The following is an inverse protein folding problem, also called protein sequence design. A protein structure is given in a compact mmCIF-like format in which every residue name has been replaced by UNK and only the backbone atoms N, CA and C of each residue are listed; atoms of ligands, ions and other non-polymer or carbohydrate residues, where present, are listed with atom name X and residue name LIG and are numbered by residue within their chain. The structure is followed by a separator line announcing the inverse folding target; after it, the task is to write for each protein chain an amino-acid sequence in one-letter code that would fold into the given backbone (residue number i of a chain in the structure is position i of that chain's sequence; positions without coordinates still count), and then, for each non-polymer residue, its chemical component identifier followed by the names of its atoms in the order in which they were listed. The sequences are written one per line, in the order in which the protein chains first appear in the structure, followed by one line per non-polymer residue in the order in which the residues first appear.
data_IF_892948189698
#
_entry.id   IF_892948189698
#
_cell.length_a   1.000
_cell.length_b   1.000
_cell.length_c   1.000
_cell.angle_alpha   90.00
_cell.angle_beta   90.00
_cell.angle_gamma   90.00
#
_symmetry.space_group_name_H-M   'P 1'
#
loop_
_entity.id
_entity.type
_entity.pdbx_description
1 polymer ?
#
# COMPACT_ATOMS: atom_id res chain seq x y z
N UNK A 1 13.48 15.84 -44.88
CA UNK A 1 13.57 14.52 -43.43
C UNK A 1 12.81 14.59 -42.50
N UNK A 2 13.73 15.43 -41.64
CA UNK A 2 12.96 15.52 -40.95
C UNK A 2 11.55 15.69 -39.96
N UNK A 3 10.74 16.59 -41.04
CA UNK A 3 9.34 16.37 -41.13
C UNK A 3 8.30 15.42 -41.32
N UNK A 4 9.40 14.31 -42.49
CA UNK A 4 8.82 13.16 -43.18
C UNK A 4 8.53 12.71 -41.42
N UNK A 5 9.95 11.69 -40.88
CA UNK A 5 9.74 11.52 -39.20
C UNK A 5 9.26 11.65 -38.23
N UNK A 6 8.98 13.34 -38.05
CA UNK A 6 7.85 13.99 -37.33
C UNK A 6 6.56 13.35 -37.47
N UNK A 7 5.81 13.62 -39.11
CA UNK A 7 5.02 12.87 -39.28
C UNK A 7 4.55 11.62 -39.14
N UNK A 8 5.90 10.90 -39.46
CA UNK A 8 5.31 9.33 -39.73
C UNK A 8 5.19 8.79 -37.89
N UNK A 9 5.96 9.41 -36.30
CA UNK A 9 5.79 9.69 -35.37
C UNK A 9 4.46 9.72 -35.33
N UNK A 10 3.99 10.97 -35.38
CA UNK A 10 2.58 11.19 -35.02
C UNK A 10 1.52 10.41 -35.89
N UNK A 11 1.62 9.85 -36.56
CA UNK A 11 0.47 9.07 -37.21
C UNK A 11 0.49 7.45 -36.55
N UNK A 12 1.63 6.97 -36.66
CA UNK A 12 2.24 5.70 -35.32
C UNK A 12 1.44 6.04 -34.18
N UNK A 13 1.52 7.28 -33.57
CA UNK A 13 1.28 7.51 -32.33
C UNK A 13 -0.76 7.77 -32.28
N UNK A 14 -1.19 8.06 -33.30
CA UNK A 14 -2.55 8.11 -33.56
C UNK A 14 -3.40 6.75 -33.32
N UNK A 15 -2.50 5.87 -34.22
CA UNK A 15 -3.12 4.40 -34.22
C UNK A 15 -2.65 3.56 -32.97
N UNK A 16 -1.67 4.13 -32.64
CA UNK A 16 -1.75 3.58 -31.40
C UNK A 16 -2.90 3.83 -30.18
N UNK A 17 -3.57 5.32 -29.96
CA UNK A 17 -3.86 6.03 -29.33
C UNK A 17 -5.09 4.97 -30.01
N UNK A 18 -5.92 4.97 -30.97
CA UNK A 18 -7.14 4.33 -31.25
C UNK A 18 -7.42 3.07 -30.98
N UNK A 19 -6.26 2.01 -31.00
CA UNK A 19 -6.25 0.43 -30.39
C UNK A 19 -6.79 1.05 -29.37
N UNK A 20 -6.21 1.38 -28.20
CA UNK A 20 -5.99 1.17 -26.64
C UNK A 20 -6.90 2.27 -25.90
N UNK A 21 -7.47 3.11 -26.34
CA UNK A 21 -8.54 3.99 -26.33
C UNK A 21 -9.74 3.68 -25.62
N UNK A 22 -10.51 2.43 -25.80
CA UNK A 22 -11.74 1.85 -25.60
C UNK A 22 -11.03 1.42 -23.67
N UNK A 23 -9.81 1.13 -23.69
CA UNK A 23 -9.55 0.24 -22.44
C UNK A 23 -9.36 1.48 -21.60
N UNK A 24 -8.65 2.32 -22.16
CA UNK A 24 -8.20 3.30 -21.20
C UNK A 24 -9.26 4.59 -20.62
N UNK A 25 -10.43 4.57 -21.23
CA UNK A 25 -11.95 4.84 -21.04
C UNK A 25 -12.27 3.88 -20.14
N UNK A 26 -12.49 2.52 -20.27
CA UNK A 26 -12.88 2.05 -19.24
C UNK A 26 -12.33 1.94 -17.84
N UNK A 27 -10.94 1.75 -17.81
CA UNK A 27 -10.20 2.19 -16.26
C UNK A 27 -10.35 3.21 -15.96
N UNK A 28 -10.75 4.56 -16.25
CA UNK A 28 -10.97 5.72 -16.47
C UNK A 28 -12.59 5.76 -15.48
N UNK A 29 -13.45 5.20 -16.22
CA UNK A 29 -14.90 4.96 -15.89
C UNK A 29 -15.04 4.42 -14.77
N UNK A 30 -14.05 3.47 -14.45
CA UNK A 30 -13.98 2.43 -12.83
C UNK A 30 -13.39 2.68 -11.96
N UNK A 31 -12.15 4.22 -12.52
CA UNK A 31 -11.84 4.76 -11.25
C UNK A 31 -12.65 5.82 -10.27
N UNK A 32 -13.76 5.98 -11.64
CA UNK A 32 -14.38 7.13 -11.01
C UNK A 32 -15.77 6.73 -11.08
N UNK A 33 -15.78 5.12 -10.44
CA UNK A 33 -17.19 4.54 -10.15
C UNK A 33 -18.28 4.74 -10.52
N UNK A 34 -18.08 5.12 -12.08
CA UNK A 34 -19.28 5.09 -12.94
C UNK A 34 -19.32 4.29 -13.66
N UNK A 35 -18.91 2.86 -13.44
CA UNK A 35 -18.56 1.70 -14.40
C UNK A 35 -18.41 0.84 -13.13
N UNK A 36 -18.90 -0.51 -13.07
CA UNK A 36 -18.63 -1.57 -12.41
C UNK A 36 -17.95 -2.11 -12.88
N UNK A 37 -16.61 -3.05 -12.46
CA UNK A 37 -15.65 -3.60 -12.84
C UNK A 37 -14.59 -4.65 -11.45
N UNK A 38 -14.83 -5.53 -11.48
CA UNK A 38 -14.26 -6.56 -10.49
C UNK A 38 -13.07 -6.29 -9.92
N UNK A 39 -12.69 -6.26 -8.97
CA UNK A 39 -11.18 -6.14 -8.24
C UNK A 39 -10.08 -6.15 -8.54
N UNK A 40 -10.09 -7.77 -9.23
CA UNK A 40 -9.44 -8.92 -9.90
C UNK A 40 -9.03 -7.71 -11.54
N UNK A 41 -10.50 -8.20 -12.17
CA UNK A 41 -9.90 -7.11 -13.63
C UNK A 41 -9.83 -5.79 -13.35
N UNK A 42 -10.07 -4.56 -12.85
CA UNK A 42 -9.48 -3.80 -12.25
C UNK A 42 -7.82 -3.77 -12.32
N UNK A 43 -7.10 -4.97 -11.50
CA UNK A 43 -5.88 -5.16 -11.25
C UNK A 43 -5.30 -5.32 -12.61
N UNK A 44 -5.87 -6.07 -13.79
CA UNK A 44 -5.27 -6.28 -14.99
C UNK A 44 -4.98 -5.26 -15.86
N UNK A 45 -6.54 -4.64 -15.95
CA UNK A 45 -6.22 -3.37 -16.08
C UNK A 45 -5.42 -2.60 -16.16
N UNK A 46 -5.00 -2.20 -15.19
CA UNK A 46 -4.10 -1.30 -14.14
C UNK A 46 -2.09 -1.73 -14.23
N UNK A 47 -2.24 -2.98 -14.81
CA UNK A 47 -0.93 -3.65 -15.53
C UNK A 47 -0.94 -2.94 -16.75
N UNK A 48 -2.22 -3.34 -18.06
CA UNK A 48 -2.82 -3.13 -19.26
C UNK A 48 -2.03 -1.44 -18.88
N UNK A 49 -2.62 -0.47 -18.43
CA UNK A 49 -2.14 0.58 -18.30
C UNK A 49 -1.18 0.95 -18.15
N UNK A 50 -0.12 0.80 -16.91
CA UNK A 50 1.64 0.97 -16.93
C UNK A 50 2.24 0.28 -17.80
N UNK A 51 2.22 -0.75 -18.78
CA UNK A 51 2.55 -1.04 -19.85
C UNK A 51 2.46 -0.19 -20.89
N UNK A 52 1.42 0.28 -21.24
CA UNK A 52 0.95 1.20 -22.69
C UNK A 52 1.68 2.29 -21.81
N UNK A 53 1.93 3.00 -20.53
CA UNK A 53 2.45 4.43 -20.23
C UNK A 53 3.72 3.93 -20.46
N UNK A 54 4.68 2.89 -20.20
CA UNK A 54 5.99 2.30 -20.41
C UNK A 54 6.38 2.42 -22.30
N UNK A 55 5.17 1.84 -22.97
CA UNK A 55 5.54 2.20 -24.24
C UNK A 55 5.79 3.38 -24.93
N UNK A 56 4.94 4.30 -24.31
CA UNK A 56 4.44 5.54 -24.72
C UNK A 56 5.19 6.45 -24.40
N UNK A 57 6.13 6.32 -23.38
CA UNK A 57 7.30 6.80 -22.81
C UNK A 57 8.78 6.59 -23.30
N UNK A 58 8.58 5.32 -24.22
CA UNK A 58 9.57 5.08 -25.07
C UNK A 58 9.66 5.16 -26.55
N UNK A 59 8.44 5.61 -26.80
CA UNK A 59 8.41 6.00 -28.10
C UNK A 59 7.84 7.38 -29.17
N UNK A 60 6.91 7.63 -27.77
CA UNK A 60 6.23 9.05 -27.59
C UNK A 60 6.28 10.17 -26.98
N UNK A 61 7.67 10.29 -26.55
CA UNK A 61 8.44 11.35 -25.78
C UNK A 61 7.85 12.64 -25.57
N UNK A 62 7.62 13.05 -24.50
CA UNK A 62 6.45 14.61 -24.51
C UNK A 62 5.39 14.39 -24.81
N UNK A 63 4.55 13.42 -25.55
CA UNK A 63 3.30 13.79 -26.17
C UNK A 63 2.35 13.69 -25.05
N UNK A 64 0.98 14.35 -25.07
CA UNK A 64 -0.21 14.36 -24.77
C UNK A 64 -0.32 13.11 -24.07
N UNK A 65 -0.35 11.67 -24.82
CA UNK A 65 -0.54 10.55 -24.58
C UNK A 65 0.03 9.99 -23.12
N UNK A 66 1.27 10.45 -23.29
CA UNK A 66 1.98 10.14 -22.22
C UNK A 66 1.96 10.81 -20.65
N UNK A 67 1.40 12.13 -20.89
CA UNK A 67 0.45 12.78 -19.65
C UNK A 67 -0.57 12.54 -18.95
N UNK A 68 -1.41 12.10 -20.63
CA UNK A 68 -2.83 11.29 -20.21
C UNK A 68 -2.47 9.90 -19.35
N UNK A 69 -1.65 9.25 -20.05
CA UNK A 69 -1.56 7.68 -19.29
C UNK A 69 -0.79 7.93 -17.90
N UNK A 70 -0.50 8.66 -17.79
CA UNK A 70 0.48 8.92 -16.36
C UNK A 70 -0.32 9.23 -15.50
N UNK A 71 -1.47 10.25 -15.86
CA UNK A 71 -2.80 11.32 -15.03
C UNK A 71 -3.34 9.62 -14.24
N UNK A 72 -4.25 9.06 -15.39
CA UNK A 72 -5.32 7.98 -15.13
C UNK A 72 -4.10 6.83 -14.25
N UNK A 73 -2.81 6.71 -14.47
CA UNK A 73 -2.15 5.16 -13.33
C UNK A 73 -1.96 5.96 -12.30
N UNK A 74 -1.80 7.02 -12.44
CA UNK A 74 -1.34 7.71 -10.85
C UNK A 74 -2.48 8.28 -10.25
N UNK A 75 -3.54 8.47 -10.67
CA UNK A 75 -5.25 7.91 -9.70
C UNK A 75 -5.50 7.00 -9.65
N UNK A 76 -5.10 5.95 -9.98
CA UNK A 76 -5.28 4.51 -9.78
C UNK A 76 -4.47 4.22 -8.77
N UNK A 77 -3.23 4.32 -8.63
CA UNK A 77 -2.43 4.23 -7.92
C UNK A 77 -2.60 4.45 -6.11
N UNK A 78 -2.99 5.46 -6.37
CA UNK A 78 -3.49 6.42 -5.02
C UNK A 78 -5.09 6.20 -4.58
N UNK A 79 -5.82 5.53 -5.41
CA UNK A 79 -7.09 4.59 -5.20
C UNK A 79 -6.76 3.35 -4.76
N UNK A 80 -5.97 2.74 -5.35
CA UNK A 80 -5.89 1.07 -5.01
C UNK A 80 -5.16 1.13 -3.95
N UNK A 81 -3.98 1.85 -3.87
CA UNK A 81 -3.46 1.44 -2.77
C UNK A 81 -3.34 2.41 -1.88
N UNK A 82 -4.22 3.19 -1.46
CA UNK A 82 -4.88 3.87 -0.12
C UNK A 82 -4.36 3.16 0.87
N UNK A 83 -3.55 3.56 1.72
CA UNK A 83 -3.46 3.01 2.97
C UNK A 83 -5.16 2.96 3.75
N UNK A 84 -5.84 2.18 3.91
CA UNK A 84 -6.82 2.25 4.61
C UNK A 84 -6.62 2.89 5.75
N UNK A 85 -7.82 4.17 5.77
CA UNK A 85 -7.79 5.44 6.86
C UNK A 85 -7.92 4.51 8.14
N UNK A 86 -7.23 4.57 8.99
CA UNK A 86 -7.60 3.83 10.38
C UNK A 86 -8.45 4.92 10.69
N UNK A 87 -9.66 4.56 11.19
CA UNK A 87 -10.99 5.64 11.54
C UNK A 87 -10.24 6.05 12.89
N UNK A 88 -11.07 7.60 12.92
CA UNK A 88 -10.39 8.47 14.21
C UNK A 88 -10.24 8.33 15.67
N UNK A 89 -10.97 7.04 15.80
CA UNK A 89 -10.87 6.11 17.14
C UNK A 89 -10.16 5.43 17.36
N UNK A 90 -9.28 5.14 16.46
CA UNK A 90 -8.30 3.60 16.26
C UNK A 90 -7.74 3.50 17.84
N UNK A 91 -6.65 4.65 18.08
CA UNK A 91 -6.43 4.43 19.30
C UNK A 91 -7.14 4.24 20.25
N UNK A 92 -8.47 4.82 20.02
CA UNK A 92 -9.59 4.38 21.31
C UNK A 92 -10.04 2.53 21.33
N UNK A 93 -10.05 2.05 20.40
CA UNK A 93 -10.38 1.07 20.07
C UNK A 93 -9.16 0.29 20.15
N UNK A 94 -8.05 0.50 19.85
CA UNK A 94 -6.70 -0.53 20.66
C UNK A 94 -6.88 -0.41 22.24
N UNK A 95 -6.68 0.41 22.65
CA UNK A 95 -6.67 0.47 23.86
C UNK A 95 -8.18 0.02 24.84
N UNK A 96 -9.29 0.10 24.33
CA UNK A 96 -10.43 -0.45 25.07
C UNK A 96 -10.84 -1.96 24.39
N UNK A 97 -10.56 -2.16 23.41
CA UNK A 97 -10.68 -3.17 22.65
C UNK A 97 -9.68 -4.78 22.62
N UNK A 98 -8.64 -3.78 21.74
CA UNK A 98 -7.41 -4.80 21.43
C UNK A 98 -6.78 -5.53 22.37
N UNK A 99 -6.05 -4.38 22.99
CA UNK A 99 -4.95 -4.54 24.16
C UNK A 99 -5.60 -5.34 25.21
N UNK A 100 -6.66 -5.09 25.61
CA UNK A 100 -7.00 -5.44 26.64
C UNK A 100 -7.23 -7.28 26.03
N UNK A 101 -8.05 -7.54 24.91
CA UNK A 101 -8.59 -8.91 24.51
C UNK A 101 -6.98 -9.57 24.37
N UNK A 102 -5.87 -9.10 24.09
CA UNK A 102 -4.44 -9.77 23.87
C UNK A 102 -3.99 -9.99 25.35
N UNK A 103 -4.11 -9.34 26.45
CA UNK A 103 -3.83 -9.57 27.41
C UNK A 103 -4.70 -11.19 28.21
N UNK A 104 -6.00 -11.02 27.76
CA UNK A 104 -6.53 -12.11 28.23
C UNK A 104 -6.42 -13.70 27.23
N UNK A 105 -6.10 -13.42 26.08
CA UNK A 105 -5.90 -14.39 25.18
C UNK A 105 -4.16 -15.13 25.88
N UNK A 106 -3.41 -14.00 26.84
CA UNK A 106 -2.08 -14.56 26.70
C UNK A 106 -2.04 -14.65 28.02
N UNK A 107 -2.97 -14.76 28.76
CA UNK A 107 -2.98 -14.97 30.66
C UNK A 107 -2.10 -15.88 31.08
N UNK A 108 -1.51 -16.92 30.20
CA UNK A 108 -0.50 -18.42 30.45
C UNK A 108 0.76 -17.90 31.02
N UNK A 109 0.63 -17.18 29.92
CA UNK A 109 2.29 -16.14 29.15
C UNK A 109 2.77 -15.62 30.65
N UNK A 110 1.68 -14.56 30.34
CA UNK A 110 1.89 -13.73 31.15
C UNK A 110 2.09 -14.08 32.91
N UNK A 111 1.53 -15.04 33.26
CA UNK A 111 1.70 -15.47 34.52
C UNK A 111 3.30 -16.31 34.56
N UNK A 112 3.57 -16.84 33.55
CA UNK A 112 4.63 -17.73 33.49
C UNK A 112 5.75 -16.39 34.08
N UNK A 113 6.03 -15.25 32.88
CA UNK A 113 6.76 -14.54 32.47
C UNK A 113 6.83 -13.51 34.08
N UNK A 114 5.69 -13.23 34.61
CA UNK A 114 5.63 -13.17 36.44
C UNK A 114 6.24 -13.91 37.29
N UNK A 115 5.83 -15.34 36.97
CA UNK A 115 6.53 -15.68 38.19
C UNK A 115 7.64 -16.02 37.91
N UNK A 116 8.67 -16.30 37.01
CA UNK A 116 10.29 -16.15 36.65
C UNK A 116 10.96 -14.64 37.57
N UNK A 117 10.05 -13.47 36.55
CA UNK A 117 10.74 -12.32 37.41
C UNK A 117 10.73 -12.39 38.93
N UNK A 118 9.46 -12.87 39.37
CA UNK A 118 9.16 -12.46 40.85
C UNK A 118 9.92 -13.62 41.54
N UNK A 119 10.36 -14.96 40.85
CA UNK A 119 11.35 -15.86 41.54
C UNK A 119 12.73 -14.74 41.70
N UNK A 120 13.39 -14.37 40.61
CA UNK A 120 14.41 -14.17 40.32
C UNK A 120 14.62 -12.97 41.14
N UNK A 121 13.71 -12.05 41.41
CA UNK A 121 13.40 -10.67 42.30
C UNK A 121 13.50 -11.40 43.87
N UNK A 122 12.88 -12.31 44.71
CA UNK A 122 12.96 -12.70 45.62
C UNK A 122 14.12 -13.46 45.57
N UNK A 123 15.10 -14.20 45.22
CA UNK A 123 16.40 -14.43 45.02
C UNK A 123 17.05 -13.54 45.81
N UNK A 124 17.12 -12.16 44.80
CA UNK A 124 17.63 -10.86 44.65
C UNK A 124 17.53 -10.07 45.88
N UNK A 125 15.80 -9.88 46.61
CA UNK A 125 15.99 -9.96 47.74
C UNK A 125 16.84 -10.18 48.93
N UNK A 126 16.57 -11.78 48.89
CA UNK A 126 17.43 -12.46 50.01
C UNK A 126 18.43 -12.18 50.19
N UNK A 127 19.11 -12.21 49.21
CA UNK A 127 20.79 -12.46 48.73
C UNK A 127 21.37 -11.01 49.26
N UNK A 128 20.61 -9.52 48.96
CA UNK A 128 20.64 -8.17 49.59
C UNK A 128 20.42 -8.40 50.96
N UNK A 129 19.30 -8.91 51.53
CA UNK A 129 19.41 -8.82 53.02
C UNK A 129 20.71 -9.74 54.01
N UNK A 130 20.79 -11.04 53.42
CA UNK A 130 21.98 -11.53 54.25
C UNK A 130 23.28 -10.98 53.96
N UNK A 131 24.03 -9.88 53.26
CA UNK A 131 24.84 -9.31 53.26
C UNK A 131 25.01 -7.81 52.23
N UNK A 132 24.77 -7.07 53.08
CA UNK A 132 25.14 -5.46 53.10
C UNK A 132 25.94 -5.12 52.09
N UNK A 133 26.65 -5.96 51.43
CA UNK A 133 27.63 -5.56 50.33
C UNK A 133 27.23 -5.83 49.38
N UNK A 134 25.91 -6.80 49.04
CA UNK A 134 25.75 -7.39 47.80
C UNK A 134 25.39 -6.59 47.23
N UNK A 135 24.56 -5.75 47.47
CA UNK A 135 24.31 -4.55 46.01
C UNK A 135 24.47 -3.82 45.81
N UNK A 136 25.96 -3.27 46.44
CA UNK A 136 26.61 -2.23 45.71
C UNK A 136 27.91 -2.98 44.68
#
# INVERSE_FOLDING_TARGET
MFFLLLLESIMREAAFIKKNKEKWLLFENALKHQEQVSPDRLSDLYIEITDDLSYAKTFYVNSNTVHYLNGIASSAHQKIYKTKKEGKNRLVSFFKDEFPLQFYQHHKQLLIAFLVFAFFTAVGMYSASQDGNFVR
#
